data_IF_173289216059
#
_entry.id   IF_173289216059
#
_cell.length_a   1.000
_cell.length_b   1.000
_cell.length_c   1.000
_cell.angle_alpha   90.00
_cell.angle_beta   90.00
_cell.angle_gamma   90.00
#
_symmetry.space_group_name_H-M   'P 1'
#
loop_
_entity.id
_entity.type
_entity.pdbx_description
1 polymer ?
#
# COMPACT_ATOMS: atom_id res chain seq x y z
N UNK A 1 5.20 -20.36 3.91
CA UNK A 1 5.34 -19.07 3.33
C UNK A 1 6.30 -19.00 2.30
N UNK A 2 5.84 -19.47 1.29
CA UNK A 2 6.65 -19.62 0.24
C UNK A 2 7.19 -17.97 -0.59
N UNK A 3 9.01 -18.12 -0.14
CA UNK A 3 9.37 -16.61 -0.61
C UNK A 3 9.34 -16.29 -2.33
N UNK A 4 8.52 -17.19 -3.27
CA UNK A 4 8.46 -16.76 -4.33
C UNK A 4 7.03 -16.09 -4.69
N UNK A 5 6.75 -16.21 -3.51
CA UNK A 5 4.81 -14.43 -3.56
C UNK A 5 5.27 -13.49 -3.29
N UNK A 6 6.74 -13.00 -2.54
CA UNK A 6 6.67 -11.78 -2.10
C UNK A 6 7.30 -10.88 -2.96
N UNK A 7 6.64 -10.08 -3.62
CA UNK A 7 7.15 -9.12 -4.16
C UNK A 7 7.22 -7.63 -4.24
N UNK A 8 8.48 -6.99 -5.02
CA UNK A 8 9.30 -5.86 -4.57
C UNK A 8 7.87 -4.92 -4.66
N UNK A 9 7.75 -3.70 -4.04
CA UNK A 9 7.38 -2.79 -4.13
C UNK A 9 6.80 -1.72 -5.96
N UNK A 10 8.08 -2.03 -6.57
CA UNK A 10 7.89 -2.47 -8.34
C UNK A 10 6.98 -2.78 -8.70
N UNK A 11 6.91 -3.97 -8.51
CA UNK A 11 6.56 -5.48 -9.11
C UNK A 11 5.28 -5.52 -8.78
N UNK A 12 4.45 -5.19 -7.35
CA UNK A 12 3.34 -4.94 -6.81
C UNK A 12 2.58 -3.67 -7.76
N UNK A 13 3.32 -2.48 -7.83
CA UNK A 13 2.60 -1.48 -8.60
C UNK A 13 2.51 -1.91 -9.82
N UNK A 14 3.38 -2.36 -10.90
CA UNK A 14 3.10 -3.25 -11.93
C UNK A 14 1.79 -3.86 -11.75
N UNK A 15 1.56 -5.06 -11.07
CA UNK A 15 0.22 -5.86 -10.86
C UNK A 15 -1.00 -4.84 -10.31
N UNK A 16 -1.02 -4.02 -9.87
CA UNK A 16 -1.82 -2.95 -9.31
C UNK A 16 -2.14 -2.11 -10.43
N UNK A 17 -1.53 -1.88 -11.48
CA UNK A 17 -1.16 -0.95 -12.52
C UNK A 17 -1.50 0.51 -11.96
N UNK A 18 -0.58 0.59 -10.75
CA UNK A 18 -0.21 1.85 -9.94
C UNK A 18 1.51 2.51 -9.83
N UNK A 19 1.20 3.41 -9.30
CA UNK A 19 2.48 4.04 -8.83
C UNK A 19 3.13 3.32 -7.55
N UNK A 20 4.55 3.22 -7.29
CA UNK A 20 5.62 2.78 -6.44
C UNK A 20 5.54 3.65 -5.52
N UNK A 21 5.09 4.70 -5.19
CA UNK A 21 4.36 5.94 -4.41
C UNK A 21 3.23 5.83 -3.89
N UNK A 22 2.30 5.01 -4.29
CA UNK A 22 1.33 5.10 -3.85
C UNK A 22 1.37 3.80 -3.16
N UNK A 23 1.76 2.73 -3.26
CA UNK A 23 2.16 1.17 -2.39
C UNK A 23 3.16 1.64 -1.51
N UNK A 24 4.28 2.43 -1.23
CA UNK A 24 4.15 3.07 -0.58
C UNK A 24 4.15 4.05 0.63
N UNK A 25 2.63 4.52 0.30
CA UNK A 25 1.76 5.28 0.81
C UNK A 25 0.55 4.56 1.73
N UNK A 26 0.33 3.47 1.18
CA UNK A 26 -0.73 2.63 1.33
C UNK A 26 -0.07 1.77 2.86
N UNK A 27 1.47 1.75 2.91
CA UNK A 27 2.13 1.08 3.53
C UNK A 27 2.69 1.74 5.08
N UNK A 28 2.85 3.01 4.24
CA UNK A 28 3.41 3.74 5.56
C UNK A 28 1.92 4.56 6.75
N UNK A 29 0.82 4.56 5.56
CA UNK A 29 -0.40 4.48 6.47
C UNK A 29 -0.35 3.61 7.48
N UNK A 30 -0.29 2.13 7.29
CA UNK A 30 -0.36 1.50 7.99
C UNK A 30 0.37 1.47 9.10
N UNK A 31 2.19 1.89 8.92
CA UNK A 31 2.90 1.99 9.83
C UNK A 31 2.56 2.95 10.98
N UNK A 32 2.14 4.20 10.72
CA UNK A 32 1.42 5.05 11.17
C UNK A 32 -0.22 5.23 12.38
N UNK A 33 -0.82 3.99 12.19
CA UNK A 33 -1.49 3.58 12.40
C UNK A 33 -3.34 4.41 11.82
N UNK A 34 -2.77 4.66 10.52
CA UNK A 34 -3.89 5.97 10.11
C UNK A 34 -4.85 5.29 9.00
N UNK A 35 -5.82 5.34 9.39
CA UNK A 35 -7.23 4.27 8.05
C UNK A 35 -6.41 4.49 6.95
N UNK A 36 -6.94 3.51 5.80
CA UNK A 36 -6.53 3.43 4.08
C UNK A 36 -4.95 2.90 4.07
N UNK A 37 -4.79 2.23 5.10
CA UNK A 37 -3.11 1.68 4.87
C UNK A 37 -3.58 0.20 4.40
N UNK A 38 -2.77 -0.82 4.16
CA UNK A 38 -2.65 -1.89 3.84
C UNK A 38 -2.39 -2.64 5.11
N UNK A 39 -3.10 -4.19 5.92
CA UNK A 39 -3.10 -4.64 6.74
C UNK A 39 -1.37 -5.36 6.85
N UNK A 40 -1.02 -5.67 8.08
CA UNK A 40 0.69 -5.67 8.10
C UNK A 40 0.71 -7.10 7.66
N UNK A 41 -0.24 -7.73 7.71
CA UNK A 41 -0.16 -9.28 7.06
C UNK A 41 -0.03 -8.87 5.48
N UNK A 42 -0.14 -8.42 4.93
CA UNK A 42 -0.25 -7.96 3.37
C UNK A 42 1.36 -7.98 3.08
N UNK A 43 2.11 -7.52 4.07
CA UNK A 43 3.85 -6.85 3.54
C UNK A 43 4.53 -7.14 4.82
N UNK A 44 5.89 -7.31 4.38
CA UNK A 44 6.97 -7.67 5.85
C UNK A 44 8.01 -6.74 4.92
N UNK A 45 9.02 -5.95 6.50
CA UNK A 45 9.58 -5.11 6.47
C UNK A 45 11.13 -5.99 6.68
N UNK A 46 11.49 -6.72 5.67
CA UNK A 46 12.76 -7.28 5.92
C UNK A 46 13.62 -6.77 6.53
N UNK A 47 14.08 -5.12 6.29
CA UNK A 47 14.92 -4.06 7.34
C UNK A 47 14.59 -3.55 8.16
N UNK A 48 13.80 -3.73 9.06
CA UNK A 48 13.27 -2.85 10.46
C UNK A 48 14.71 -1.88 10.54
N UNK A 49 15.70 -2.27 10.87
CA UNK A 49 16.09 -1.52 11.93
C UNK A 49 17.43 -0.65 10.50
N UNK A 50 17.55 -0.69 9.70
CA UNK A 50 17.82 -0.39 8.31
C UNK A 50 17.82 1.34 8.12
N UNK A 51 18.91 1.77 7.46
CA UNK A 51 18.26 3.47 7.32
C UNK A 51 17.26 3.22 6.41
N UNK A 52 17.21 2.49 5.30
CA UNK A 52 15.44 3.06 4.49
C UNK A 52 15.08 1.37 4.65
N UNK A 53 13.24 1.21 5.35
CA UNK A 53 12.96 0.16 5.43
C UNK A 53 12.90 -0.57 3.83
N UNK A 54 12.94 -1.87 3.77
CA UNK A 54 13.16 -2.65 2.74
C UNK A 54 11.76 -3.35 3.03
N UNK A 55 10.02 -2.64 2.39
CA UNK A 55 9.21 -3.32 1.81
C UNK A 55 9.13 -4.65 0.91
N UNK A 56 8.81 -6.19 1.32
CA UNK A 56 8.10 -7.10 0.57
C UNK A 56 6.57 -7.11 0.66
N UNK A 57 5.99 -7.45 -0.48
CA UNK A 57 4.69 -7.53 -0.56
C UNK A 57 4.50 -9.06 -0.84
N UNK A 58 3.11 -9.78 0.27
CA UNK A 58 2.67 -10.90 -0.01
C UNK A 58 1.41 -10.63 -1.18
N UNK A 59 1.88 -11.13 -2.31
CA UNK A 59 0.73 -11.46 -3.40
C UNK A 59 -0.30 -11.49 -3.18
N UNK A 60 -0.76 -13.04 -2.77
CA UNK A 60 -1.76 -13.93 -2.23
C UNK A 60 -2.14 -12.89 -1.44
N UNK A 61 -1.76 -12.69 -0.29
CA UNK A 61 -2.68 -11.82 0.90
C UNK A 61 -3.16 -10.39 0.45
N UNK A 62 -2.65 -10.13 -0.66
CA UNK A 62 -2.56 -8.57 -1.25
C UNK A 62 -3.89 -8.80 -1.80
N UNK A 63 -4.29 -9.79 -2.60
CA UNK A 63 -4.89 -10.53 -3.53
C UNK A 63 -6.26 -10.22 -2.61
N UNK A 64 -6.19 -11.45 -1.67
CA UNK A 64 -7.88 -11.96 -0.54
C UNK A 64 -8.13 -10.47 -0.05
N UNK A 65 -7.23 -9.56 0.31
CA UNK A 65 -7.26 -8.16 0.93
C UNK A 65 -8.49 -7.54 0.09
N UNK A 66 -7.92 -7.32 -1.43
CA UNK A 66 -8.38 -6.76 -2.66
C UNK A 66 -10.07 -7.38 -2.65
N UNK A 67 -10.10 -8.77 -2.68
CA UNK A 67 -11.24 -9.14 -3.06
C UNK A 67 -12.45 -8.95 -1.90
N UNK A 68 -11.85 -8.96 -0.75
CA UNK A 68 -12.31 -8.59 0.64
C UNK A 68 -13.00 -7.10 0.54
N UNK A 69 -12.27 -6.52 0.26
CA UNK A 69 -12.68 -4.66 0.11
C UNK A 69 -13.24 -4.68 -0.75
N UNK A 70 -14.02 -5.16 -1.96
CA UNK A 70 -14.54 -5.20 -3.13
C UNK A 70 -15.91 -5.56 -2.77
N UNK A 71 -16.24 -6.10 -1.77
CA UNK A 71 -17.49 -6.49 -1.00
C UNK A 71 -18.17 -4.89 0.13
N UNK A 72 -17.28 -4.04 0.51
CA UNK A 72 -17.86 -2.73 1.00
C UNK A 72 -17.85 -1.53 0.23
N UNK A 73 -17.50 -1.33 -0.89
CA UNK A 73 -18.10 -0.35 -1.75
C UNK A 73 -18.63 0.64 -2.41
N UNK A 74 -19.51 1.26 -1.13
CA UNK A 74 -20.25 1.98 -1.24
C UNK A 74 -19.71 3.22 -1.90
N UNK A 75 -19.78 4.03 -2.66
CA UNK A 75 -19.00 4.87 -3.51
C UNK A 75 -19.71 6.48 -3.05
N UNK A 76 -19.36 7.02 -1.86
CA UNK A 76 -19.58 8.63 -1.81
C UNK A 76 -18.62 9.66 -2.37
N UNK A 77 -19.01 9.76 -3.80
CA UNK A 77 -18.47 10.64 -4.18
C UNK A 77 -18.25 12.31 -3.65
N UNK A 78 -17.34 12.30 -3.69
CA UNK A 78 -16.85 14.06 -3.42
C UNK A 78 -15.81 14.36 -2.50
N UNK A 79 -14.85 15.15 -2.72
CA UNK A 79 -14.63 16.29 -3.76
C UNK A 79 -13.19 16.26 -3.98
N UNK A 80 -12.90 16.42 -5.28
CA UNK A 80 -11.52 17.25 -5.48
C UNK A 80 -10.89 18.62 -4.48
N UNK A 81 -9.93 18.71 -4.27
CA UNK A 81 -9.00 20.11 -3.93
C UNK A 81 -7.70 19.15 -4.26
N UNK A 82 -8.05 19.74 -5.31
CA UNK A 82 -6.85 20.34 -6.18
C UNK A 82 -6.60 21.49 -5.93
N UNK A 83 -5.04 22.40 -5.62
CA UNK A 83 -4.39 23.79 -5.49
C UNK A 83 -3.90 24.25 -4.34
N UNK A 84 -2.86 24.50 -4.16
CA UNK A 84 -1.96 25.42 -3.99
C UNK A 84 -2.01 25.98 -3.08
N UNK A 85 -0.67 25.99 -2.09
CA UNK A 85 -0.30 27.47 -1.73
C UNK A 85 0.85 27.37 -1.20
N UNK A 86 2.26 27.80 -2.10
CA UNK A 86 3.25 28.06 -1.62
C UNK A 86 3.81 29.53 -1.48
N UNK A 87 3.54 30.30 -0.19
CA UNK A 87 3.75 31.61 0.06
C UNK A 87 3.98 31.93 1.65
N UNK A 88 4.89 32.48 2.13
CA UNK A 88 5.90 33.57 1.70
C UNK A 88 7.42 33.43 2.45
#
# INVERSE_FOLDING_TARGET
MDVKTLLTIAETAKLLNCSSGFVRKRIALSESNQNGGWPKSVYINLQPNGAKSLYRVNKEALESFLQDSKEEATVEESGMEACSLASF
#
